data_IF_772771030473
#
_entry.id   IF_772771030473
#
_cell.length_a   1.000
_cell.length_b   1.000
_cell.length_c   1.000
_cell.angle_alpha   90.00
_cell.angle_beta   90.00
_cell.angle_gamma   90.00
#
_symmetry.space_group_name_H-M   'P 1'
#
loop_
_entity.id
_entity.type
_entity.pdbx_description
1 polymer ?
#
# COMPACT_ATOMS: atom_id res chain seq x y z
N UNK A 1 -10.79 1.40 -11.27
CA UNK A 1 -10.51 1.61 -9.87
C UNK A 1 -9.88 3.71 -10.00
N UNK A 2 -9.11 3.83 -10.66
CA UNK A 2 -8.36 4.88 -10.85
C UNK A 2 -9.56 6.08 -11.47
N UNK A 3 -10.11 5.91 -12.01
CA UNK A 3 -11.00 7.05 -12.74
C UNK A 3 -12.11 7.16 -11.38
N UNK A 4 -12.30 5.82 -10.94
CA UNK A 4 -13.65 6.05 -9.70
C UNK A 4 -12.89 7.07 -8.55
N UNK A 5 -11.63 6.61 -8.40
CA UNK A 5 -11.00 7.63 -7.33
C UNK A 5 -10.91 9.07 -8.02
N UNK A 6 -10.26 9.05 -9.03
CA UNK A 6 -10.05 10.76 -9.64
C UNK A 6 -11.08 11.55 -9.43
N UNK A 7 -12.93 11.01 -9.72
CA UNK A 7 -13.78 11.39 -9.91
C UNK A 7 -13.89 11.80 -8.50
N UNK A 8 -13.36 11.73 -7.37
CA UNK A 8 -13.42 12.34 -5.63
C UNK A 8 -12.62 13.49 -5.32
N UNK A 9 -11.47 13.31 -6.41
CA UNK A 9 -11.15 15.00 -6.06
C UNK A 9 -11.38 15.84 -7.43
N UNK A 10 -10.68 16.95 -6.89
CA UNK A 10 -10.48 18.28 -7.58
C UNK A 10 -9.51 18.06 -9.10
N UNK A 11 -9.95 18.55 -10.18
CA UNK A 11 -9.61 18.43 -10.94
C UNK A 11 -7.95 19.19 -11.17
N UNK A 12 -7.71 20.27 -10.28
CA UNK A 12 -6.48 20.78 -10.23
C UNK A 12 -5.72 19.79 -9.13
N UNK A 13 -5.93 18.80 -8.11
CA UNK A 13 -5.42 18.02 -7.00
C UNK A 13 -4.78 16.79 -7.89
N UNK A 14 -2.98 16.66 -7.72
CA UNK A 14 -2.94 15.54 -8.50
C UNK A 14 -2.94 14.58 -7.53
N UNK A 15 -2.78 13.50 -8.56
CA UNK A 15 -2.45 11.85 -8.13
C UNK A 15 -1.51 11.30 -8.30
N UNK A 16 -1.10 10.99 -7.02
CA UNK A 16 0.08 9.71 -6.86
C UNK A 16 -0.18 8.46 -6.70
N UNK A 17 -0.26 7.26 -7.76
CA UNK A 17 -0.28 6.08 -7.37
C UNK A 17 0.51 5.46 -6.71
N UNK A 18 0.68 4.50 -5.87
CA UNK A 18 1.09 3.89 -4.85
C UNK A 18 1.18 2.40 -5.13
N UNK A 19 2.52 2.07 -6.08
CA UNK A 19 2.99 1.01 -6.72
C UNK A 19 3.98 0.49 -6.11
N UNK A 20 4.33 0.25 -4.95
CA UNK A 20 4.76 -0.48 -3.48
C UNK A 20 5.27 -2.48 -3.77
N UNK A 21 5.91 -2.33 -3.06
CA UNK A 21 5.30 -4.02 -2.73
C UNK A 21 5.23 -4.67 -4.52
N UNK A 22 5.78 -4.60 -5.61
CA UNK A 22 5.42 -5.31 -6.80
C UNK A 22 3.87 -4.66 -7.29
N UNK A 23 3.84 -3.40 -7.38
CA UNK A 23 2.02 -3.09 -6.83
C UNK A 23 0.98 -3.75 -5.86
N UNK A 24 1.80 -4.22 -5.08
CA UNK A 24 1.02 -5.05 -3.95
C UNK A 24 0.43 -6.57 -4.30
N UNK A 25 1.57 -7.54 -5.06
CA UNK A 25 1.99 -8.39 -4.97
C UNK A 25 1.17 -8.74 -6.54
N UNK A 26 1.32 -8.11 -7.53
CA UNK A 26 1.29 -7.96 -9.05
C UNK A 26 2.32 -7.46 -10.24
N UNK A 27 2.14 -6.99 -10.92
CA UNK A 27 3.18 -6.92 -11.28
C UNK A 27 3.14 -5.38 -11.46
N UNK A 28 4.26 -4.70 -10.72
CA UNK A 28 4.85 -3.08 -11.02
C UNK A 28 4.89 -2.18 -12.44
N UNK A 29 5.23 -2.92 -13.20
CA UNK A 29 5.57 -2.23 -14.37
C UNK A 29 4.45 -1.92 -15.58
N UNK A 30 3.84 -3.15 -15.50
CA UNK A 30 2.53 -3.57 -16.08
C UNK A 30 1.83 -2.51 -15.45
N UNK A 31 1.63 -2.47 -14.36
CA UNK A 31 -0.05 -1.43 -13.45
C UNK A 31 0.72 -0.09 -13.80
N UNK A 32 1.99 0.20 -13.39
CA UNK A 32 2.89 1.55 -13.44
C UNK A 32 2.54 2.40 -14.84
N UNK A 33 2.93 1.45 -15.79
CA UNK A 33 2.79 1.52 -17.43
C UNK A 33 1.17 2.15 -17.47
N UNK A 34 0.32 1.22 -17.55
CA UNK A 34 -1.08 1.26 -17.73
C UNK A 34 -1.52 2.73 -16.80
N UNK A 35 -1.16 2.89 -15.37
CA UNK A 35 -1.58 4.20 -14.74
C UNK A 35 -0.93 5.13 -15.48
N UNK A 36 0.34 5.53 -15.67
CA UNK A 36 0.71 6.70 -16.60
C UNK A 36 0.22 7.30 -17.89
N UNK A 37 0.05 5.96 -18.59
CA UNK A 37 -1.15 5.97 -19.98
C UNK A 37 -2.16 7.29 -19.41
N UNK A 38 -3.04 6.43 -18.29
CA UNK A 38 -4.21 6.83 -17.44
C UNK A 38 -3.82 8.64 -17.21
N UNK A 39 -2.77 8.82 -17.00
CA UNK A 39 -2.97 10.50 -16.54
C UNK A 39 -2.72 10.47 -15.19
N UNK A 40 -1.83 9.48 -14.63
CA UNK A 40 -1.36 9.53 -13.40
C UNK A 40 -0.28 10.68 -12.99
N UNK A 41 -0.44 11.31 -12.30
CA UNK A 41 0.74 12.74 -11.65
C UNK A 41 1.84 12.14 -11.14
N UNK A 42 2.55 11.01 -10.47
CA UNK A 42 3.38 10.65 -9.47
C UNK A 42 3.13 9.44 -9.27
N UNK A 43 4.10 8.13 -9.01
CA UNK A 43 4.20 7.03 -8.81
C UNK A 43 4.97 7.31 -7.29
N UNK A 44 4.63 6.44 -6.21
CA UNK A 44 5.04 5.94 -4.80
C UNK A 44 5.59 5.13 -4.55
N UNK A 45 6.85 4.90 -4.28
CA UNK A 45 7.78 3.26 -4.01
C UNK A 45 8.04 3.33 -2.85
N UNK A 46 8.38 1.75 -1.92
CA UNK A 46 9.24 1.65 -0.58
C UNK A 46 10.39 2.48 -1.15
N UNK A 47 11.00 1.55 -1.46
CA UNK A 47 12.62 1.41 -1.92
C UNK A 47 13.17 2.00 -3.05
N UNK A 48 14.20 2.68 -3.16
CA UNK A 48 15.07 2.56 -4.23
C UNK A 48 14.89 1.99 -5.79
N UNK A 49 15.30 0.66 -5.29
CA UNK A 49 15.23 -0.59 -6.11
C UNK A 49 13.76 -0.82 -6.80
N UNK A 50 12.79 -0.41 -6.01
CA UNK A 50 11.78 -0.31 -6.95
C UNK A 50 11.18 0.30 -8.00
N UNK A 51 11.66 1.77 -7.32
CA UNK A 51 12.06 2.89 -8.60
C UNK A 51 12.35 2.84 -9.55
N UNK A 52 13.54 2.25 -9.42
CA UNK A 52 14.89 1.84 -10.70
C UNK A 52 14.00 1.11 -11.80
N UNK A 53 13.38 -0.41 -10.88
CA UNK A 53 12.36 -1.22 -11.75
C UNK A 53 11.40 -0.62 -12.46
N UNK A 54 10.96 0.71 -12.08
CA UNK A 54 10.02 1.33 -12.90
C UNK A 54 10.63 1.97 -14.13
N UNK A 55 11.53 3.07 -13.73
CA UNK A 55 12.05 3.56 -14.47
C UNK A 55 12.97 2.85 -15.61
N UNK A 56 13.24 1.15 -15.84
CA UNK A 56 13.26 0.50 -16.58
C UNK A 56 12.49 0.16 -17.30
N UNK A 57 11.03 0.03 -16.50
CA UNK A 57 10.41 -0.27 -17.87
C UNK A 57 9.34 1.09 -18.64
N UNK A 58 9.83 2.07 -18.36
CA UNK A 58 9.41 3.59 -19.04
C UNK A 58 8.76 4.50 -18.56
N UNK A 59 8.77 4.39 -17.07
CA UNK A 59 7.91 5.32 -15.96
C UNK A 59 9.06 6.24 -16.41
N UNK A 60 8.36 7.84 -17.06
CA UNK A 60 8.12 9.26 -17.04
C UNK A 60 8.29 10.24 -15.64
N UNK A 61 7.06 9.84 -15.34
CA UNK A 61 6.46 10.86 -14.03
C UNK A 61 7.33 10.48 -13.10
N UNK A 62 7.51 11.84 -12.50
CA UNK A 62 8.13 12.07 -11.24
C UNK A 62 7.56 10.22 -9.76
N UNK A 63 8.60 10.01 -9.61
CA UNK A 63 8.68 8.68 -8.26
C UNK A 63 9.11 9.22 -7.55
N UNK A 64 8.11 9.30 -6.30
CA UNK A 64 9.02 9.22 -4.79
C UNK A 64 8.80 8.28 -3.96
N UNK A 65 10.22 8.17 -3.20
CA UNK A 65 10.59 6.85 -2.66
C UNK A 65 10.45 6.87 -0.93
N UNK A 66 9.43 6.09 -0.37
CA UNK A 66 9.07 6.71 0.89
C UNK A 66 9.89 6.65 2.19
N UNK A 67 11.01 5.48 1.68
CA UNK A 67 12.11 5.29 2.69
C UNK A 67 13.48 4.84 2.00
N UNK A 68 13.78 6.22 1.80
CA UNK A 68 15.38 6.14 1.02
C UNK A 68 16.02 5.95 2.47
N UNK A 69 16.91 5.06 1.53
CA UNK A 69 18.25 4.30 2.40
C UNK A 69 19.26 5.22 2.36
N UNK A 70 20.61 5.53 3.06
CA UNK A 70 21.68 5.94 2.86
C UNK A 70 22.88 5.35 1.58
N UNK A 71 22.53 4.23 1.87
CA UNK A 71 23.36 2.95 0.68
C UNK A 71 22.59 3.45 -0.36
N UNK A 72 21.41 3.54 -0.67
CA UNK A 72 20.74 3.85 -2.26
C UNK A 72 20.67 5.47 -2.74
N UNK A 73 21.30 6.47 -2.09
CA UNK A 73 21.09 7.67 -2.09
C UNK A 73 21.88 8.03 -3.81
N UNK A 74 22.73 7.50 -3.62
CA UNK A 74 23.65 7.65 -5.38
C UNK A 74 22.72 6.73 -6.68
N UNK A 75 21.78 6.03 -6.22
CA UNK A 75 21.29 5.49 -6.85
C UNK A 75 19.59 5.71 -7.11
N UNK A 76 19.52 6.83 -6.22
CA UNK A 76 18.21 7.60 -6.27
C UNK A 76 18.07 8.90 -7.01
N UNK A 77 19.82 8.96 -7.55
CA UNK A 77 20.36 10.75 -7.68
C UNK A 77 20.14 9.94 -9.80
N UNK A 78 20.73 8.97 -9.39
CA UNK A 78 21.26 8.45 -10.90
C UNK A 78 20.18 8.24 -11.90
N UNK A 79 19.06 7.67 -11.23
CA UNK A 79 17.20 7.35 -12.13
C UNK A 79 16.52 8.14 -11.31
N UNK A 80 16.93 9.49 -10.78
CA UNK A 80 15.76 11.14 -10.81
C UNK A 80 14.26 10.59 -10.13
N UNK A 81 14.73 9.65 -8.78
CA UNK A 81 13.84 8.95 -7.77
C UNK A 81 13.45 10.20 -6.85
N UNK A 82 12.62 10.94 -6.70
CA UNK A 82 12.39 11.75 -5.31
C UNK A 82 12.57 11.08 -3.85
N UNK A 83 13.47 11.14 -3.10
CA UNK A 83 13.23 10.86 -1.80
C UNK A 83 12.69 11.75 -0.62
N UNK A 84 11.37 11.01 0.54
CA UNK A 84 11.05 11.26 1.40
C UNK A 84 11.62 11.28 2.25
N UNK A 85 12.24 12.51 2.71
CA UNK A 85 13.60 12.92 3.79
C UNK A 85 12.08 13.16 4.91
N UNK A 86 12.78 12.54 6.26
CA UNK A 86 11.86 12.15 7.79
C UNK A 86 12.70 12.45 8.79
N UNK A 87 13.91 12.50 8.46
CA UNK A 87 14.79 12.64 10.02
C UNK A 87 16.03 13.45 9.81
N UNK A 88 16.75 14.72 10.48
CA UNK A 88 17.67 15.38 10.16
C UNK A 88 19.53 14.67 9.54
N UNK A 89 19.48 13.36 10.39
CA UNK A 89 20.22 12.05 9.64
C UNK A 89 20.01 12.50 8.36
N UNK A 90 19.06 11.71 7.97
CA UNK A 90 18.95 11.43 6.36
C UNK A 90 18.51 12.43 5.61
N UNK A 91 18.48 13.98 6.01
CA UNK A 91 18.96 14.80 5.06
C UNK A 91 19.87 15.12 5.20
N UNK A 92 21.00 15.33 5.80
CA UNK A 92 22.37 15.66 5.84
C UNK A 92 23.01 15.00 5.38
N UNK A 93 23.00 13.60 5.45
CA UNK A 93 23.53 12.53 4.64
C UNK A 93 23.45 12.44 3.30
N UNK A 94 21.99 13.10 2.66
CA UNK A 94 21.45 12.96 1.46
C UNK A 94 22.18 14.32 0.46
N UNK A 95 22.04 15.38 1.59
CA UNK A 95 22.60 16.56 0.80
C UNK A 95 23.77 16.46 0.91
N UNK A 96 25.01 16.06 1.62
CA UNK A 96 26.38 15.46 1.34
C UNK A 96 26.44 14.10 -0.17
N UNK A 97 25.50 13.26 -0.32
CA UNK A 97 25.80 12.71 -1.05
C UNK A 97 25.66 13.57 -2.52
N UNK A 98 24.66 14.49 -2.44
CA UNK A 98 24.08 15.19 -3.89
C UNK A 98 25.11 15.99 -3.94
N UNK A 99 25.79 17.07 -3.13
CA UNK A 99 27.11 17.74 -3.20
C UNK A 99 28.53 16.71 -4.05
N UNK A 100 28.40 15.76 -3.41
CA UNK A 100 29.21 14.95 -3.93
C UNK A 100 28.94 14.33 -5.30
N UNK A 101 27.89 14.14 -5.72
CA UNK A 101 27.43 13.65 -7.31
C UNK A 101 27.61 15.31 -8.13
N UNK A 102 27.64 16.35 -7.74
CA UNK A 102 27.43 17.49 -8.52
C UNK A 102 26.07 18.53 -8.91
N UNK A 103 25.15 17.88 -7.84
CA UNK A 103 23.99 17.92 -8.46
C UNK A 103 23.52 19.12 -7.86
N UNK A 104 22.39 20.11 -8.48
CA UNK A 104 21.91 21.10 -7.76
C UNK A 104 20.26 21.00 -7.54
N UNK A 105 19.57 21.55 -7.00
CA UNK A 105 18.30 21.95 -6.78
C UNK A 105 17.47 20.45 -6.49
N UNK A 106 18.12 19.13 -6.42
CA UNK A 106 17.48 17.94 -6.21
C UNK A 106 16.29 17.64 -5.35
N UNK A 107 15.29 17.34 -6.29
CA UNK A 107 13.76 17.52 -5.04
C UNK A 107 13.45 16.70 -4.30
N UNK A 108 13.50 17.04 -3.39
CA UNK A 108 13.05 15.93 -1.53
C UNK A 108 11.90 16.59 -1.51
N UNK A 109 11.27 15.67 -0.79
CA UNK A 109 9.72 15.43 -0.23
C UNK A 109 9.87 15.68 1.74
N UNK A 110 9.82 16.54 2.38
CA UNK A 110 9.67 16.55 3.98
C UNK A 110 8.84 16.27 4.27
N UNK A 111 8.96 15.19 5.34
CA UNK A 111 7.71 14.02 5.46
C UNK A 111 8.02 14.35 6.96
N UNK A 112 6.35 15.01 7.64
CA UNK A 112 5.95 15.72 9.46
C UNK A 112 5.78 14.15 9.56
N UNK A 113 5.94 14.04 11.08
CA UNK A 113 4.70 13.41 11.95
C UNK A 113 3.32 13.83 12.43
N UNK A 114 2.60 13.51 12.23
CA UNK A 114 1.18 14.18 12.94
C UNK A 114 0.45 13.27 14.09
N UNK A 115 1.24 12.05 14.06
CA UNK A 115 0.43 11.55 14.99
C UNK A 115 0.54 9.68 14.34
N UNK A 116 1.02 9.40 13.58
CA UNK A 116 1.11 7.91 13.06
C UNK A 116 2.22 7.62 14.15
N UNK A 117 3.41 8.30 14.10
CA UNK A 117 4.37 7.85 14.87
C UNK A 117 5.54 6.80 14.53
N UNK A 118 5.70 7.01 12.93
CA UNK A 118 6.61 5.47 12.42
C UNK A 118 7.34 6.05 11.81
N UNK A 119 7.61 7.33 10.81
CA UNK A 119 8.60 7.72 10.54
C UNK A 119 7.65 9.62 10.24
N UNK A 120 8.90 10.36 10.39
CA UNK A 120 8.66 12.13 10.03
C UNK A 120 9.19 12.61 10.38
N UNK A 121 9.64 14.08 10.57
CA UNK A 121 9.84 14.72 11.69
C UNK A 121 9.01 15.27 12.42
N UNK A 122 8.96 15.82 14.04
CA UNK A 122 8.10 16.87 14.65
C UNK A 122 8.34 18.19 14.23
N UNK A 123 7.19 18.91 14.50
CA UNK A 123 6.98 20.72 13.97
C UNK A 123 8.06 21.11 14.68
N UNK A 124 8.69 20.81 15.83
CA UNK A 124 9.81 21.72 16.01
C UNK A 124 11.12 21.51 15.61
N UNK A 125 11.13 20.88 14.26
CA UNK A 125 12.41 20.66 13.79
C UNK A 125 12.24 21.64 12.48
N UNK A 126 11.71 22.23 12.46
CA UNK A 126 11.24 22.54 10.73
C UNK A 126 12.65 24.10 10.80
N UNK A 127 12.59 24.79 12.09
CA UNK A 127 13.81 25.85 11.77
C UNK A 127 15.26 25.54 11.88
N UNK A 128 15.31 24.31 12.41
CA UNK A 128 16.90 23.12 11.83
C UNK A 128 17.03 22.52 10.47
N UNK A 129 15.83 21.85 10.12
CA UNK A 129 15.86 21.80 8.64
C UNK A 129 15.68 22.81 8.00
N UNK A 130 15.30 23.94 7.81
CA UNK A 130 15.33 24.98 7.34
C UNK A 130 17.21 25.75 7.28
N UNK A 131 17.73 25.73 8.54
CA UNK A 131 19.06 25.87 8.57
C UNK A 131 19.79 25.14 7.20
N UNK A 132 19.67 23.83 7.28
CA UNK A 132 20.46 23.06 6.72
C UNK A 132 19.73 23.05 5.43
N UNK A 133 18.97 23.39 4.81
CA UNK A 133 18.65 23.91 3.23
C UNK A 133 18.90 24.91 2.74
N UNK A 134 18.84 26.11 3.66
CA UNK A 134 19.32 27.57 3.17
C UNK A 134 21.15 27.72 2.51
N UNK A 135 21.57 26.84 3.82
CA UNK A 135 23.16 26.50 3.51
C UNK A 135 23.80 25.86 2.50
N UNK A 136 22.95 25.47 1.35
CA UNK A 136 23.35 25.02 0.60
C UNK A 136 22.55 24.86 -0.84
N UNK A 137 22.75 24.30 -2.07
CA UNK A 137 22.02 24.35 -3.36
C UNK A 137 22.32 23.45 -4.27
N UNK A 138 22.55 22.00 -3.08
CA UNK A 138 22.82 20.47 -3.80
C UNK A 138 20.55 20.03 -3.79
N UNK A 139 20.40 20.04 -2.78
CA UNK A 139 18.41 19.63 -2.70
C UNK A 139 17.63 21.44 -2.62
N UNK A 140 16.54 20.91 -3.23
CA UNK A 140 15.30 21.36 -2.91
C UNK A 140 14.03 21.04 -2.45
N UNK A 141 13.53 21.20 -1.34
CA UNK A 141 11.84 21.01 -1.03
C UNK A 141 11.17 21.47 -1.78
N UNK A 142 10.65 20.62 -2.18
CA UNK A 142 8.90 20.56 -3.37
C UNK A 142 8.01 20.16 -2.45
N UNK A 143 8.02 19.48 -1.43
CA UNK A 143 6.73 19.12 -1.07
C UNK A 143 6.72 18.95 0.40
N UNK A 144 5.74 19.03 0.83
CA UNK A 144 5.68 18.56 2.22
C UNK A 144 4.64 17.59 2.56
N UNK A 145 5.24 16.11 2.98
CA UNK A 145 3.49 15.14 3.42
C UNK A 145 3.64 14.53 4.87
N UNK A 146 2.09 13.84 5.33
CA UNK A 146 2.33 13.82 6.54
C UNK A 146 1.19 12.06 5.79
N UNK A 147 1.13 11.22 7.16
CA UNK A 147 0.16 10.10 6.30
C UNK A 147 -1.02 10.04 7.84
N UNK A 148 -1.84 9.57 7.70
CA UNK A 148 -3.04 9.36 8.53
C UNK A 148 -3.25 8.27 9.26
N UNK A 149 -3.48 8.17 10.32
CA UNK A 149 -3.53 6.69 11.04
C UNK A 149 -4.41 5.86 10.76
N UNK A 150 -6.15 6.62 10.64
CA UNK A 150 -7.22 5.98 10.64
C UNK A 150 -8.74 6.91 10.03
N UNK A 151 -8.02 6.64 8.63
CA UNK A 151 -8.92 7.25 7.66
C UNK A 151 -10.12 6.55 7.33
N UNK A 152 -10.32 5.17 7.70
CA UNK A 152 -11.24 4.53 7.73
C UNK A 152 -12.22 4.07 8.47
N UNK A 153 -11.92 4.40 10.11
CA UNK A 153 -12.27 4.10 10.98
C UNK A 153 -13.03 5.73 11.41
N UNK A 154 -14.80 5.74 11.34
CA UNK A 154 -15.52 6.91 11.55
C UNK A 154 -15.47 6.74 13.03
N UNK A 155 -14.69 6.09 13.96
CA UNK A 155 -14.72 6.33 15.63
C UNK A 155 -13.57 7.11 16.13
N UNK A 156 -12.53 7.05 14.95
CA UNK A 156 -11.29 7.73 15.00
C UNK A 156 -11.41 9.43 14.56
N UNK A 157 -12.31 9.73 14.04
CA UNK A 157 -12.61 10.73 13.33
C UNK A 157 -11.81 12.36 14.20
N UNK A 158 -11.90 12.56 15.34
CA UNK A 158 -11.58 13.65 16.72
C UNK A 158 -9.47 12.90 15.81
N UNK A 159 -9.24 12.00 16.10
CA UNK A 159 -7.72 11.96 15.84
C UNK A 159 -7.40 11.97 14.80
N UNK A 160 -8.09 12.10 13.83
CA UNK A 160 -8.11 11.76 12.20
C UNK A 160 -8.00 13.69 11.72
N UNK A 161 -8.86 14.19 12.26
CA UNK A 161 -9.08 15.68 12.45
C UNK A 161 -7.97 16.56 13.36
N UNK A 162 -7.12 16.12 14.29
CA UNK A 162 -6.37 16.14 15.08
C UNK A 162 -5.13 16.39 14.46
N UNK A 163 -4.57 15.32 13.66
CA UNK A 163 -3.68 15.23 12.35
C UNK A 163 -3.71 16.10 11.67
N UNK A 164 -4.90 16.49 11.00
CA UNK A 164 -4.85 17.54 9.71
C UNK A 164 -4.59 18.60 9.99
N UNK A 165 -5.15 19.35 11.47
CA UNK A 165 -4.69 21.01 11.94
C UNK A 165 -3.51 20.80 12.08
N UNK A 166 -2.74 19.58 13.05
CA UNK A 166 -1.31 19.72 12.94
C UNK A 166 -0.71 19.57 11.97
N UNK A 167 -0.91 19.25 10.81
CA UNK A 167 -0.39 19.10 9.22
C UNK A 167 -1.07 20.38 8.74
N UNK A 168 -1.99 21.10 9.27
CA UNK A 168 -2.04 22.77 8.70
C UNK A 168 -1.59 23.14 8.96
N UNK A 169 -0.65 23.39 10.40
CA UNK A 169 0.05 24.34 11.07
C UNK A 169 1.24 24.31 10.53
N UNK A 170 2.29 22.67 10.45
CA UNK A 170 3.22 22.44 9.69
C UNK A 170 2.91 22.88 8.31
N UNK A 171 2.09 22.74 7.57
CA UNK A 171 2.23 23.25 6.18
C UNK A 171 2.32 24.97 6.16
N UNK A 172 1.47 25.57 6.87
CA UNK A 172 1.50 26.87 7.49
C UNK A 172 3.28 27.39 7.90
N UNK A 173 3.46 27.04 8.61
CA UNK A 173 4.75 27.40 8.84
C UNK A 173 6.27 27.14 7.94
N UNK A 174 5.95 26.09 6.82
CA UNK A 174 7.05 25.72 5.95
C UNK A 174 6.68 26.72 4.95
N UNK A 175 5.84 26.67 4.55
CA UNK A 175 5.54 28.36 3.40
C UNK A 175 5.94 29.19 3.93
N UNK A 176 5.88 29.88 5.18
CA UNK A 176 6.62 31.10 5.56
C UNK A 176 8.16 31.09 5.66
N UNK A 177 8.29 29.65 6.25
CA UNK A 177 10.07 29.22 6.37
C UNK A 177 10.81 29.44 4.91
N UNK A 178 10.20 28.90 4.27
CA UNK A 178 11.01 28.53 2.42
C UNK A 178 10.31 29.83 1.90
N UNK A 179 9.36 30.06 2.05
CA UNK A 179 8.82 31.43 1.04
C UNK A 179 8.51 31.25 -0.33
N UNK A 180 7.95 29.65 -0.53
CA UNK A 180 7.90 28.79 -1.45
C UNK A 180 6.18 28.30 -1.19
N UNK A 181 5.99 28.09 -2.54
CA UNK A 181 4.45 27.25 -2.01
C UNK A 181 4.93 25.82 -2.41
N UNK A 182 4.64 25.01 -1.73
CA UNK A 182 5.02 23.80 -1.64
C UNK A 182 4.43 23.10 -1.99
N UNK A 183 4.37 21.84 -2.66
CA UNK A 183 3.06 20.34 -2.15
C UNK A 183 2.26 20.35 -1.24
N UNK A 184 1.57 20.12 -0.92
CA UNK A 184 1.19 19.37 0.36
C UNK A 184 0.42 18.03 -0.40
N UNK A 185 0.57 17.18 0.79
CA UNK A 185 -0.15 15.72 0.79
C UNK A 185 -0.32 14.72 1.55
N UNK A 186 -1.51 14.43 2.22
CA UNK A 186 -1.59 13.65 3.85
C UNK A 186 -2.52 12.58 3.17
N UNK A 187 -3.76 12.91 2.34
CA UNK A 187 -4.65 11.45 2.47
C UNK A 187 -4.02 10.24 1.56
N UNK A 188 -4.21 9.09 2.17
CA UNK A 188 -4.53 8.03 0.96
C UNK A 188 -5.75 7.54 0.72
N UNK A 189 -6.21 6.12 0.43
CA UNK A 189 -7.04 5.89 -0.27
C UNK A 189 -8.58 6.27 1.03
N UNK A 190 -8.81 5.99 1.73
CA UNK A 190 -10.10 6.46 2.80
C UNK A 190 -10.05 7.54 3.27
N UNK A 191 -8.70 8.44 3.29
CA UNK A 191 -8.50 9.29 3.30
C UNK A 191 -9.44 10.95 1.97
N UNK A 192 -9.11 10.10 0.62
CA UNK A 192 -9.69 10.49 -0.51
C UNK A 192 -11.22 10.65 -0.11
N UNK A 193 -11.97 9.45 -0.10
CA UNK A 193 -13.34 9.15 0.67
C UNK A 193 -13.71 9.90 1.37
N UNK A 194 -13.42 9.76 2.61
CA UNK A 194 -13.59 10.33 3.89
C UNK A 194 -13.24 11.63 4.27
N UNK A 195 -12.35 12.42 4.01
CA UNK A 195 -11.88 13.81 4.27
C UNK A 195 -11.56 14.51 2.61
N UNK A 196 -12.57 14.87 1.98
CA UNK A 196 -12.59 15.40 0.59
C UNK A 196 -11.85 16.56 0.58
N UNK A 197 -12.10 17.27 1.89
CA UNK A 197 -12.06 18.79 2.12
C UNK A 197 -10.36 18.74 2.30
N UNK A 198 -9.53 17.73 2.51
CA UNK A 198 -8.07 17.93 3.15
C UNK A 198 -7.61 17.24 2.00
N UNK A 199 -8.16 17.54 0.63
CA UNK A 199 -7.24 17.10 -0.88
C UNK A 199 -5.76 17.61 -1.00
N UNK A 200 -5.70 19.10 -0.79
CA UNK A 200 -4.54 20.11 -0.71
C UNK A 200 -4.31 20.20 -2.12
N UNK A 201 -2.72 19.53 -2.52
CA UNK A 201 -2.73 19.31 -3.65
C UNK A 201 -1.86 18.40 -4.30
N UNK A 202 -2.23 17.24 -3.76
CA UNK A 202 -1.98 15.89 -4.25
C UNK A 202 -2.27 14.95 -3.14
N UNK A 203 -2.90 13.95 -3.48
CA UNK A 203 -3.56 12.90 -2.87
C UNK A 203 -2.83 11.35 -3.53
N UNK A 204 -2.40 10.46 -2.33
CA UNK A 204 -2.21 9.28 -2.79
C UNK A 204 -2.75 8.11 -2.65
N UNK A 205 -3.14 7.24 -3.19
CA UNK A 205 -3.93 5.92 -3.47
C UNK A 205 -3.28 4.70 -3.09
N UNK A 206 -3.35 3.36 -3.00
CA UNK A 206 -2.68 2.79 -2.98
C UNK A 206 -3.63 1.42 -2.98
N UNK A 207 -4.15 1.26 -2.02
CA UNK A 207 -5.15 -0.01 -2.10
C UNK A 207 -6.38 -0.16 -2.82
N UNK A 208 -6.81 1.23 -2.85
CA UNK A 208 -8.23 1.64 -3.52
C UNK A 208 -7.81 1.31 -5.38
N UNK A 209 -6.30 1.53 -5.61
CA UNK A 209 -6.07 1.06 -7.25
C UNK A 209 -6.34 -0.15 -7.56
N UNK A 210 -6.20 -1.01 -6.20
CA UNK A 210 -6.61 -2.45 -6.64
C UNK A 210 -7.79 -2.58 -5.95
N UNK A 211 -8.59 -2.37 -6.00
CA UNK A 211 -9.84 -2.52 -5.49
C UNK A 211 -10.74 -3.07 -4.25
N UNK A 212 -9.81 -2.20 -3.46
CA UNK A 212 -10.20 -1.96 -1.58
C UNK A 212 -10.36 -0.86 -1.47
N UNK A 213 -11.48 -0.50 -1.02
CA UNK A 213 -12.20 0.73 -0.26
C UNK A 213 -11.95 1.30 1.31
N UNK A 214 -11.70 0.10 2.20
CA UNK A 214 -11.65 -0.35 3.51
C UNK A 214 -13.52 -0.13 3.74
N UNK A 215 -14.12 -0.08 3.26
CA UNK A 215 -15.76 0.18 3.42
C UNK A 215 -16.70 -0.28 2.24
N UNK A 216 -17.84 -1.15 2.75
CA UNK A 216 -18.56 -1.96 1.41
C UNK A 216 -19.22 -0.99 0.42
N UNK A 217 -19.85 0.23 0.53
CA UNK A 217 -20.09 1.21 -0.06
C UNK A 217 -18.82 2.08 -0.83
N UNK A 218 -17.82 1.76 -0.47
CA UNK A 218 -16.50 1.95 -1.31
C UNK A 218 -16.58 0.88 -2.48
N UNK A 219 -16.38 -0.60 -1.84
CA UNK A 219 -15.72 -1.66 -2.40
C UNK A 219 -16.80 -1.93 -3.85
N UNK A 220 -18.08 -1.77 -3.41
CA UNK A 220 -18.78 -1.73 -4.49
C UNK A 220 -18.91 -0.97 -5.65
N UNK A 221 -17.72 0.19 -5.77
CA UNK A 221 -17.66 0.85 -7.01
C UNK A 221 -16.29 0.75 -7.19
N UNK A 222 -15.51 -0.77 -6.36
CA UNK A 222 -14.15 -0.96 -7.07
C UNK A 222 -13.91 -2.24 -7.28
N UNK A 223 -13.27 -2.58 -8.36
CA UNK A 223 -13.08 -3.68 -9.14
C UNK A 223 -12.02 -4.67 -8.54
N UNK A 224 -11.19 -5.33 -7.89
CA UNK A 224 -10.42 -6.38 -7.60
C UNK A 224 -9.41 -6.50 -8.69
N UNK A 225 -8.12 -6.19 -8.52
CA UNK A 225 -7.66 -6.44 -9.83
C UNK A 225 -6.65 -7.70 -9.76
N UNK A 226 -6.62 -8.76 -8.83
CA UNK A 226 -6.34 -9.84 -8.79
C UNK A 226 -6.96 -10.74 -8.16
N UNK A 227 -7.24 -11.81 -9.09
CA UNK A 227 -7.94 -13.24 -8.20
C UNK A 227 -6.87 -14.55 -8.01
N UNK A 228 -6.98 -15.07 -6.45
CA UNK A 228 -5.98 -15.78 -6.46
C UNK A 228 -6.77 -17.47 -6.78
N UNK A 229 -6.42 -17.97 -7.64
CA UNK A 229 -7.13 -19.49 -8.02
C UNK A 229 -5.81 -20.24 -7.46
N UNK A 230 -6.33 -21.81 -7.41
CA UNK A 230 -6.09 -22.76 -7.53
C UNK A 230 -7.00 -24.21 -7.71
N UNK A 231 -6.69 -25.18 -8.03
CA UNK A 231 -7.42 -26.97 -8.03
C UNK A 231 -7.67 -27.65 -6.57
N UNK A 232 -8.38 -28.08 -7.27
CA UNK A 232 -8.59 -29.58 -6.42
C UNK A 232 -7.85 -30.36 -6.42
N UNK A 233 -6.83 -31.25 -5.51
CA UNK A 233 -5.83 -31.65 -5.80
C UNK A 233 -6.48 -33.08 -5.58
N UNK A 234 -7.23 -33.61 -4.49
CA UNK A 234 -7.82 -34.90 -4.35
C UNK A 234 -8.76 -34.67 -3.30
N UNK A 235 -9.71 -35.45 -3.33
CA UNK A 235 -11.14 -35.78 -2.91
C UNK A 235 -11.27 -36.88 -1.78
N UNK A 236 -11.67 -36.69 0.02
CA UNK A 236 -11.66 -37.63 0.39
C UNK A 236 -12.93 -38.28 1.12
N UNK A 237 -13.22 -39.09 0.93
CA UNK A 237 -14.69 -39.88 1.61
C UNK A 237 -14.42 -39.84 3.26
N UNK A 238 -14.84 -39.25 3.94
CA UNK A 238 -14.45 -39.53 5.88
C UNK A 238 -15.92 -39.86 6.44
N UNK A 239 -15.36 -40.62 7.15
CA UNK A 239 -16.71 -41.23 8.16
C UNK A 239 -16.83 -40.70 9.25
N UNK A 240 -18.17 -40.64 9.67
CA UNK A 240 -18.12 -39.76 11.23
C UNK A 240 -17.25 -40.33 12.31
N UNK A 241 -16.77 -39.09 13.02
CA UNK A 241 -15.64 -39.67 14.01
C UNK A 241 -14.04 -39.43 13.34
N UNK A 242 -13.66 -39.66 12.48
CA UNK A 242 -12.77 -39.42 11.58
C UNK A 242 -12.36 -37.82 11.37
N UNK A 243 -10.98 -37.53 11.81
CA UNK A 243 -10.28 -36.04 12.03
C UNK A 243 -9.50 -35.60 10.38
N UNK A 244 -9.38 -34.28 10.11
CA UNK A 244 -8.64 -33.67 9.45
C UNK A 244 -7.43 -33.00 9.65
N UNK A 245 -6.14 -33.03 9.32
CA UNK A 245 -5.01 -32.09 9.36
C UNK A 245 -4.47 -32.64 10.98
N UNK A 246 -3.85 -31.43 10.75
CA UNK A 246 -2.24 -31.64 12.34
C UNK A 246 -3.53 -31.26 13.10
N UNK A 247 -2.95 -32.05 14.35
CA UNK A 247 -3.37 -32.07 15.52
C UNK A 247 -5.18 -32.40 15.82
N UNK A 248 -5.58 -32.76 14.78
CA UNK A 248 -7.14 -33.42 14.41
C UNK A 248 -8.03 -32.10 15.10
N UNK A 249 -7.73 -31.23 14.56
CA UNK A 249 -8.58 -29.58 14.64
C UNK A 249 -9.75 -29.87 14.35
N UNK A 250 -10.83 -30.82 13.34
CA UNK A 250 -11.63 -30.59 13.32
C UNK A 250 -11.57 -32.03 12.79
N UNK A 251 -13.09 -32.67 13.46
CA UNK A 251 -13.54 -34.22 13.47
C UNK A 251 -14.64 -33.88 12.75
N UNK A 252 -14.92 -34.90 11.53
CA UNK A 252 -16.25 -35.02 11.21
C UNK A 252 -17.17 -35.54 12.22
N UNK A 253 -18.70 -34.84 11.91
CA UNK A 253 -19.84 -35.45 12.66
C UNK A 253 -21.05 -36.20 12.03
N UNK A 254 -20.84 -36.55 10.33
CA UNK A 254 -21.05 -37.07 9.96
C UNK A 254 -20.73 -37.57 8.96
N UNK A 255 -21.14 -38.33 7.80
CA UNK A 255 -20.04 -39.12 6.54
C UNK A 255 -19.52 -37.37 6.15
N UNK A 256 -19.01 -36.91 5.98
CA UNK A 256 -18.21 -35.54 5.16
C UNK A 256 -17.20 -36.35 3.48
N UNK A 257 -17.91 -35.05 2.53
CA UNK A 257 -16.80 -35.03 1.68
C UNK A 257 -15.35 -34.06 1.68
N UNK A 258 -14.14 -34.18 1.60
CA UNK A 258 -13.67 -32.75 1.95
C UNK A 258 -12.58 -33.22 0.71
N UNK A 259 -12.03 -31.79 0.50
CA UNK A 259 -10.69 -31.81 -1.15
C UNK A 259 -9.57 -30.96 -0.47
N UNK A 260 -8.81 -31.66 -0.38
CA UNK A 260 -7.45 -31.03 -0.53
C UNK A 260 -7.14 -29.56 -1.73
N UNK A 261 -6.59 -28.80 -1.42
CA UNK A 261 -5.82 -27.72 -2.31
C UNK A 261 -4.31 -27.31 -1.77
N UNK A 262 -3.37 -27.43 -3.21
CA UNK A 262 -2.44 -26.81 -2.98
C UNK A 262 -1.91 -25.75 -2.59
N UNK A 263 -2.43 -24.65 -1.73
CA UNK A 263 -1.61 -23.68 -1.37
C UNK A 263 -1.89 -24.13 0.43
N UNK A 264 -1.13 -23.01 0.84
CA UNK A 264 -1.13 -23.22 2.51
C UNK A 264 -0.44 -21.80 3.41
N UNK A 265 0.38 -21.62 4.10
CA UNK A 265 0.52 -20.47 4.69
C UNK A 265 2.05 -20.13 4.16
N UNK A 266 2.87 -20.88 3.41
CA UNK A 266 3.63 -20.84 3.04
C UNK A 266 3.55 -19.36 1.40
N UNK A 267 2.58 -19.72 0.76
CA UNK A 267 1.53 -19.12 0.02
C UNK A 267 0.88 -17.81 0.51
N UNK A 268 0.93 -17.33 1.75
CA UNK A 268 0.21 -16.24 2.52
C UNK A 268 -1.37 -16.41 2.79
N UNK A 269 -1.24 -17.97 2.79
CA UNK A 269 -2.96 -17.99 3.73
C UNK A 269 -2.53 -18.38 5.45
N UNK A 270 -2.57 -17.49 6.12
CA UNK A 270 -2.58 -17.63 7.39
C UNK A 270 -3.22 -18.43 8.03
N UNK A 271 -2.57 -18.84 9.57
CA UNK A 271 -3.24 -20.32 10.16
C UNK A 271 -4.62 -19.90 10.66
N UNK A 272 -4.62 -18.60 10.77
CA UNK A 272 -5.88 -18.19 10.95
C UNK A 272 -7.19 -18.46 10.38
N UNK A 273 -7.66 -18.27 8.91
CA UNK A 273 -7.68 -18.80 8.33
C UNK A 273 -8.83 -20.64 8.57
N UNK A 274 -8.32 -21.11 9.39
CA UNK A 274 -8.82 -22.55 9.09
C UNK A 274 -9.71 -22.82 9.99
N UNK A 275 -10.15 -24.11 10.29
CA UNK A 275 -11.33 -24.10 11.37
C UNK A 275 -12.23 -23.54 11.18
N UNK A 276 -12.81 -23.67 9.63
CA UNK A 276 -14.44 -22.99 9.58
C UNK A 276 -14.22 -21.36 9.39
N UNK A 277 -13.55 -20.79 9.73
CA UNK A 277 -13.43 -19.31 9.82
C UNK A 277 -13.65 -18.41 8.38
N UNK A 278 -12.77 -19.13 7.42
CA UNK A 278 -12.93 -18.51 6.23
C UNK A 278 -13.76 -19.75 4.73
N UNK A 279 -13.77 -19.51 3.99
CA UNK A 279 -14.54 -20.08 2.40
C UNK A 279 -13.46 -19.91 1.76
N UNK A 280 -13.83 -20.72 0.88
CA UNK A 280 -13.11 -20.37 -0.78
C UNK A 280 -14.32 -20.75 -1.72
N UNK A 281 -14.29 -20.38 -3.07
CA UNK A 281 -15.59 -20.64 -3.78
C UNK A 281 -15.11 -21.28 -4.90
N UNK A 282 -16.09 -22.72 -5.06
CA UNK A 282 -16.59 -23.12 -6.12
C UNK A 282 -17.67 -23.47 -7.05
N UNK A 283 -17.44 -23.06 -8.33
CA UNK A 283 -17.97 -22.44 -8.87
C UNK A 283 -19.02 -21.81 -8.93
N UNK A 284 -19.06 -20.58 -7.51
CA UNK A 284 -19.54 -19.99 -6.80
C UNK A 284 -20.44 -20.19 -5.69
N UNK A 285 -20.12 -21.61 -5.20
CA UNK A 285 -20.56 -22.25 -4.21
C UNK A 285 -19.29 -22.20 -3.30
N UNK A 286 -19.97 -21.39 -2.11
CA UNK A 286 -18.32 -21.35 -0.40
C UNK A 286 -18.49 -22.56 0.23
N UNK A 287 -17.26 -23.29 0.45
CA UNK A 287 -16.76 -24.46 0.79
C UNK A 287 -15.65 -23.78 2.28
N UNK A 288 -16.34 -24.31 3.32
CA UNK A 288 -15.41 -23.89 4.58
C UNK A 288 -13.85 -24.34 4.13
N UNK A 289 -12.91 -23.37 4.97
CA UNK A 289 -11.58 -24.49 5.39
C UNK A 289 -11.64 -24.94 6.64
N UNK A 290 -11.17 -26.28 6.59
CA UNK A 290 -11.40 -27.29 7.77
C UNK A 290 -10.14 -27.72 8.20
N UNK A 291 -10.13 -27.57 9.42
CA UNK A 291 -8.73 -28.07 9.98
C UNK A 291 -7.88 -27.09 10.27
N UNK A 292 -6.38 -27.36 10.93
CA UNK A 292 -5.31 -25.96 10.41
C UNK A 292 -5.09 -26.24 8.93
N UNK A 293 -4.44 -24.91 8.57
CA UNK A 293 -4.13 -24.75 7.69
C UNK A 293 -2.61 -25.28 7.67
N UNK A 294 -2.15 -25.91 6.68
CA UNK A 294 -0.60 -26.60 6.59
C UNK A 294 0.34 -26.05 5.60
N UNK A 295 1.39 -26.25 5.80
CA UNK A 295 2.98 -25.44 5.25
C UNK A 295 2.17 -24.87 3.23
N UNK A 296 1.63 -25.82 2.56
CA UNK A 296 1.46 -25.91 1.32
C UNK A 296 0.44 -26.49 0.37
N UNK A 297 -0.37 -26.80 1.62
CA UNK A 297 -1.68 -27.39 1.42
C UNK A 297 -2.82 -26.63 2.93
N UNK A 298 -4.40 -26.72 2.00
CA UNK A 298 -5.60 -26.72 2.86
C UNK A 298 -6.45 -27.47 2.69
N UNK A 299 -7.52 -27.75 3.11
CA UNK A 299 -8.50 -28.47 3.69
C UNK A 299 -9.51 -28.32 3.52
N UNK A 300 -10.90 -28.69 2.90
CA UNK A 300 -12.26 -27.66 3.04
C UNK A 300 -13.45 -29.17 2.77
N UNK A 301 -14.16 -28.37 3.18
CA UNK A 301 -15.45 -29.28 3.25
C UNK A 301 -16.85 -29.41 2.01
N UNK A 302 -16.80 -30.59 1.11
CA UNK A 302 -17.30 -29.84 -0.03
C UNK A 302 -18.67 -30.86 -0.47
N UNK A 303 -19.00 -31.48 1.03
CA UNK A 303 -19.68 -32.17 1.01
C UNK A 303 -21.21 -32.28 0.30
N UNK A 304 -21.31 -31.25 0.12
CA UNK A 304 -22.72 -30.03 -0.40
C UNK A 304 -22.46 -30.03 -1.68
N UNK A 305 -21.13 -29.92 -2.28
CA UNK A 305 -20.95 -29.25 -3.40
C UNK A 305 -20.48 -30.38 -4.37
N UNK A 306 -20.86 -29.82 -5.70
CA UNK A 306 -20.97 -31.17 -7.03
C UNK A 306 -19.04 -30.64 -7.35
N UNK A 307 -18.37 -31.28 -7.48
CA UNK A 307 -16.92 -31.06 -7.90
C UNK A 307 -16.13 -32.27 -7.64
N UNK A 308 -15.15 -32.15 -8.56
CA UNK A 308 -13.97 -33.39 -9.28
C UNK A 308 -12.66 -32.54 -8.78
N UNK A 309 -11.86 -33.99 -8.79
CA UNK A 309 -10.16 -33.38 -8.98
C UNK A 309 -10.01 -32.25 -9.64
N UNK A 310 -9.29 -31.45 -9.74
CA UNK A 310 -8.89 -30.48 -11.48
C UNK A 310 -9.73 -29.51 -11.55
N UNK A 311 -11.03 -29.32 -10.39
CA UNK A 311 -11.83 -27.96 -10.46
C UNK A 311 -11.29 -27.06 -10.26
N UNK A 312 -11.62 -26.24 -10.40
CA UNK A 312 -11.19 -24.77 -10.44
C UNK A 312 -11.91 -24.21 -9.14
N UNK A 313 -10.43 -23.40 -8.10
CA UNK A 313 -11.16 -23.01 -6.40
C UNK A 313 -10.83 -21.71 -6.38
N UNK A 314 -11.60 -20.61 -6.45
CA UNK A 314 -11.38 -19.16 -5.60
C UNK A 314 -11.04 -19.15 -4.54
N UNK A 315 -9.57 -18.49 -3.75
CA UNK A 315 -9.55 -17.56 -2.30
C UNK A 315 -10.13 -16.92 -2.20
#
# INVERSE_FOLDING_TARGET
>A
NYEYLRSKIKPETKFLAVVKAYAYGSDAQAIALHLQDLGVDYFAVAYANEGVHLREGGITVPILVLHPQKAHFKVLIENNLEPSIYSQSILSDFILTAQERGVKEYPIHLKFNTGLNRLGFSAEELPDISKLIHHQDAVKVIAILSHLAATEDNNETAFTTLQLKRFDAICKEADATFKIKLLKHVLNTSGIINYPHAQYDMVRSGIGLYGYGNHPNVDSHLIPVATLKTIIAQKHNIPAGESVGYNRKYTSNSETITATLPLGHADGIGREYGQGKTFVSISGQLAPIIGNVCMDMIMIDVTNIKCSEGDEVII
#
